data_IF_853833762658
#
_entry.id   IF_853833762658
#
_cell.length_a   1.000
_cell.length_b   1.000
_cell.length_c   1.000
_cell.angle_alpha   90.00
_cell.angle_beta   90.00
_cell.angle_gamma   90.00
#
_symmetry.space_group_name_H-M   'P 1'
#
loop_
_entity.id
_entity.type
_entity.pdbx_description
1 polymer ?
#
# COMPACT_ATOMS: atom_id res chain seq x y z
N UNK A 1 -31.79 -24.98 -42.64
CA UNK A 1 -31.77 -23.93 -41.73
C UNK A 1 -31.19 -23.72 -40.57
N UNK A 2 -30.08 -23.14 -41.12
CA UNK A 2 -29.30 -22.74 -40.11
C UNK A 2 -29.24 -20.96 -39.39
N UNK A 3 -29.40 -21.16 -38.05
CA UNK A 3 -29.28 -20.16 -37.31
C UNK A 3 -27.94 -19.86 -37.34
N UNK A 4 -27.58 -18.24 -37.31
CA UNK A 4 -26.63 -18.20 -37.39
C UNK A 4 -26.32 -17.09 -35.97
N UNK A 5 -26.38 -17.79 -35.36
CA UNK A 5 -25.70 -16.82 -34.21
C UNK A 5 -24.61 -15.44 -34.05
N UNK A 6 -24.66 -14.58 -33.52
CA UNK A 6 -23.65 -13.28 -33.89
C UNK A 6 -22.79 -13.69 -32.51
N UNK A 7 -22.00 -13.14 -32.71
CA UNK A 7 -20.83 -13.27 -31.12
C UNK A 7 -21.46 -12.13 -30.63
N UNK A 8 -21.62 -12.17 -29.34
CA UNK A 8 -21.84 -10.77 -28.36
C UNK A 8 -20.60 -10.04 -27.82
N UNK A 9 -20.04 -9.00 -28.70
CA UNK A 9 -19.48 -8.28 -28.05
C UNK A 9 -19.27 -8.12 -26.68
N UNK A 10 -18.45 -8.50 -25.92
CA UNK A 10 -18.13 -8.49 -24.24
C UNK A 10 -17.41 -7.35 -24.44
N UNK A 11 -17.64 -6.55 -24.63
CA UNK A 11 -17.00 -4.49 -24.31
C UNK A 11 -17.48 -4.73 -22.47
N UNK A 12 -16.66 -5.44 -21.92
CA UNK A 12 -17.41 -4.95 -20.53
C UNK A 12 -16.94 -3.15 -20.42
N UNK A 13 -17.78 -2.65 -20.42
CA UNK A 13 -17.94 -1.21 -20.10
C UNK A 13 -16.54 -0.62 -19.23
N UNK A 14 -15.87 -0.24 -19.51
CA UNK A 14 -14.71 0.68 -18.73
C UNK A 14 -15.69 0.92 -17.38
N UNK A 15 -15.24 0.91 -16.06
CA UNK A 15 -15.87 1.58 -15.23
C UNK A 15 -15.82 3.43 -15.03
N UNK A 16 -16.61 3.62 -14.65
CA UNK A 16 -17.34 5.37 -15.54
C UNK A 16 -15.65 6.29 -15.12
N UNK A 17 -15.06 6.47 -16.04
CA UNK A 17 -14.16 7.42 -16.32
C UNK A 17 -15.07 8.58 -15.91
N UNK A 18 -14.28 9.15 -14.89
CA UNK A 18 -13.89 10.71 -14.89
C UNK A 18 -15.22 11.34 -14.23
N UNK A 19 -15.54 12.05 -12.92
CA UNK A 19 -16.28 13.00 -12.25
C UNK A 19 -15.42 14.02 -13.00
N UNK A 20 -15.53 14.46 -14.31
CA UNK A 20 -15.77 15.56 -14.86
C UNK A 20 -14.87 16.96 -14.73
N UNK A 21 -13.30 16.36 -13.91
CA UNK A 21 -12.86 17.44 -13.95
C UNK A 21 -11.95 17.37 -15.15
N UNK A 22 -12.25 17.97 -16.09
CA UNK A 22 -11.32 18.23 -17.77
C UNK A 22 -9.69 18.00 -17.23
N UNK A 23 -9.36 17.05 -18.10
CA UNK A 23 -7.60 17.04 -18.21
C UNK A 23 -7.04 18.12 -18.27
N UNK A 24 -7.47 19.23 -18.86
CA UNK A 24 -6.50 20.33 -19.24
C UNK A 24 -5.19 20.98 -18.71
N UNK A 25 -4.32 20.09 -18.97
CA UNK A 25 -3.05 19.96 -18.50
C UNK A 25 -2.80 21.88 -18.17
N UNK A 26 -2.71 21.64 -16.79
CA UNK A 26 -2.36 22.94 -15.95
C UNK A 26 -1.00 23.23 -16.50
N UNK A 27 -0.16 24.41 -17.10
CA UNK A 27 1.28 24.04 -17.84
C UNK A 27 1.88 24.06 -16.21
N UNK A 28 3.17 23.38 -16.14
CA UNK A 28 4.02 23.14 -15.21
C UNK A 28 4.61 24.65 -14.64
N UNK A 29 3.71 25.20 -14.21
CA UNK A 29 3.91 26.88 -13.80
C UNK A 29 5.10 26.10 -12.57
N UNK A 30 6.50 27.24 -12.60
CA UNK A 30 7.61 26.53 -11.79
C UNK A 30 7.12 27.33 -10.30
N UNK A 31 6.47 27.28 -9.84
CA UNK A 31 5.55 27.78 -8.60
C UNK A 31 4.62 26.46 -8.31
N UNK A 32 4.33 25.46 -8.90
CA UNK A 32 4.14 23.86 -8.29
C UNK A 32 4.59 23.31 -8.37
N UNK A 33 5.86 23.14 -9.33
CA UNK A 33 7.13 22.39 -8.92
C UNK A 33 8.26 22.25 -7.70
N UNK A 34 7.99 23.28 -6.75
CA UNK A 34 8.85 23.39 -5.10
C UNK A 34 7.75 22.31 -4.47
N UNK A 35 5.82 22.78 -4.99
CA UNK A 35 5.58 22.31 -3.70
C UNK A 35 5.23 20.86 -4.15
N UNK A 36 5.06 20.78 -5.55
CA UNK A 36 4.67 19.51 -5.76
C UNK A 36 6.28 18.13 -4.97
N UNK A 37 7.50 19.45 -5.59
CA UNK A 37 9.02 18.25 -4.86
C UNK A 37 8.38 18.09 -3.63
N UNK A 38 8.01 19.31 -2.68
CA UNK A 38 7.75 19.30 -1.32
C UNK A 38 6.88 17.65 -1.05
N UNK A 39 5.48 17.46 -1.54
CA UNK A 39 4.64 16.60 -1.73
C UNK A 39 5.17 15.14 -2.01
N UNK A 40 6.32 15.05 -3.17
CA UNK A 40 6.32 14.56 -3.87
C UNK A 40 7.73 13.60 -3.03
N UNK A 41 8.13 14.64 -2.38
CA UNK A 41 9.60 13.94 -1.86
C UNK A 41 9.83 14.34 -0.35
N UNK A 42 8.83 15.40 -0.04
CA UNK A 42 8.81 15.46 1.10
C UNK A 42 8.13 14.74 2.53
N UNK A 43 8.01 13.48 1.75
CA UNK A 43 7.20 12.45 2.39
C UNK A 43 7.66 11.50 3.78
N UNK A 44 6.85 11.87 4.11
CA UNK A 44 6.39 11.95 6.02
C UNK A 44 7.61 12.00 6.81
N UNK A 45 8.91 10.94 6.42
CA UNK A 45 9.97 10.96 7.10
C UNK A 45 11.15 12.04 6.46
N UNK A 46 11.32 12.60 5.71
CA UNK A 46 11.87 13.90 5.49
C UNK A 46 11.68 14.94 6.38
N UNK A 47 10.35 14.62 6.98
CA UNK A 47 10.37 16.35 7.71
C UNK A 47 10.90 15.73 9.04
N UNK A 48 10.90 14.70 9.73
CA UNK A 48 11.40 14.47 11.30
C UNK A 48 12.73 15.07 11.72
N UNK A 49 13.95 15.30 10.84
CA UNK A 49 14.72 15.90 11.15
C UNK A 49 14.69 17.77 10.84
N UNK A 50 13.54 17.82 10.10
CA UNK A 50 13.29 19.57 10.16
C UNK A 50 12.28 19.56 11.08
N UNK A 51 11.59 18.97 11.98
CA UNK A 51 10.40 18.93 12.77
C UNK A 51 10.97 18.82 14.37
N UNK A 52 12.85 18.13 14.38
CA UNK A 52 13.27 18.46 15.54
C UNK A 52 14.38 19.34 15.78
N UNK A 53 14.62 20.07 14.62
CA UNK A 53 15.71 21.35 14.40
C UNK A 53 14.71 22.39 14.61
N UNK A 54 13.31 22.51 13.94
CA UNK A 54 12.76 23.12 14.23
C UNK A 54 11.66 23.46 16.11
N UNK A 55 11.50 22.26 16.53
CA UNK A 55 11.61 22.33 18.01
C UNK A 55 12.59 22.70 18.82
N UNK A 56 13.56 22.90 18.20
CA UNK A 56 14.85 22.77 19.40
C UNK A 56 15.27 24.31 18.83
N UNK A 57 14.86 24.68 17.96
CA UNK A 57 15.17 26.25 17.81
C UNK A 57 13.85 27.37 17.85
N UNK A 58 13.04 26.85 17.55
CA UNK A 58 11.62 27.88 17.96
C UNK A 58 10.55 26.89 18.19
N UNK A 59 10.95 26.13 19.38
CA UNK A 59 9.69 25.26 20.20
C UNK A 59 8.12 26.14 20.20
N UNK A 60 8.11 27.17 20.74
CA UNK A 60 6.80 27.82 20.77
C UNK A 60 5.97 28.02 19.75
N UNK A 61 6.62 28.33 18.29
CA UNK A 61 6.09 28.62 17.11
C UNK A 61 5.71 27.10 16.53
N UNK A 62 6.42 26.05 17.04
CA UNK A 62 6.48 24.88 16.62
C UNK A 62 5.09 23.95 17.13
N UNK A 63 4.76 23.96 18.20
CA UNK A 63 4.04 24.01 18.72
C UNK A 63 2.56 24.79 18.38
N UNK A 64 2.72 25.79 18.10
CA UNK A 64 1.58 26.35 17.78
C UNK A 64 1.24 25.71 16.41
N UNK A 65 2.52 25.28 15.84
CA UNK A 65 2.27 25.16 13.63
C UNK A 65 1.99 23.90 14.20
N UNK A 66 1.77 23.01 14.88
CA UNK A 66 1.46 21.68 15.06
C UNK A 66 -0.43 21.76 14.98
N UNK A 67 -0.48 22.25 16.33
CA UNK A 67 -1.72 22.99 16.92
C UNK A 67 -2.55 23.30 16.31
N UNK A 68 -1.99 24.13 15.27
CA UNK A 68 -2.69 24.91 13.87
C UNK A 68 -3.46 24.04 13.36
N UNK A 69 -2.13 23.05 12.19
CA UNK A 69 -2.52 21.97 11.42
C UNK A 69 -3.71 21.11 11.65
N UNK A 70 -3.48 20.44 13.85
CA UNK A 70 -4.79 19.35 13.70
C UNK A 70 -5.83 19.62 14.08
N UNK A 71 -6.25 21.33 13.94
CA UNK A 71 -7.58 22.07 14.49
C UNK A 71 -7.75 22.17 12.49
N UNK A 72 -6.89 22.29 11.66
CA UNK A 72 -7.70 22.84 10.32
C UNK A 72 -7.37 21.20 9.47
N UNK A 73 -6.79 20.32 9.74
CA UNK A 73 -7.14 18.86 8.92
C UNK A 73 -8.35 18.53 8.75
N UNK A 74 -9.62 18.71 9.74
CA UNK A 74 -10.61 17.77 9.31
C UNK A 74 -11.64 18.66 9.07
N UNK A 75 -11.20 19.98 8.79
CA UNK A 75 -11.99 20.77 7.66
C UNK A 75 -12.24 20.18 6.26
N UNK A 76 -13.09 20.22 5.70
CA UNK A 76 -13.01 19.58 4.15
C UNK A 76 -12.68 20.32 3.21
N UNK A 77 -12.54 21.83 3.31
CA UNK A 77 -11.47 22.32 2.34
C UNK A 77 -10.01 21.96 2.46
N UNK A 78 -9.76 22.04 3.63
CA UNK A 78 -8.25 21.73 3.79
C UNK A 78 -8.06 19.76 3.00
N UNK A 79 -9.04 18.75 3.40
CA UNK A 79 -9.08 17.69 2.70
C UNK A 79 -8.93 17.82 1.80
N UNK A 80 -9.87 18.25 1.01
CA UNK A 80 -10.41 18.47 -0.18
C UNK A 80 -8.51 19.10 -1.24
N UNK A 81 -8.20 20.29 -0.92
CA UNK A 81 -7.01 20.99 -1.47
C UNK A 81 -5.68 19.86 -0.92
N UNK A 82 -5.42 19.26 0.07
CA UNK A 82 -4.53 18.13 -0.20
C UNK A 82 -4.86 17.52 -1.03
N UNK A 83 -5.76 16.36 -1.13
CA UNK A 83 -6.02 15.49 -2.02
C UNK A 83 -5.55 16.09 -3.47
N UNK A 84 -6.49 16.91 -3.78
CA UNK A 84 -6.28 17.94 -4.85
C UNK A 84 -4.48 18.07 -5.36
N UNK A 85 -4.14 18.32 -4.31
CA UNK A 85 -2.59 18.89 -4.11
C UNK A 85 -1.90 16.99 -4.76
N UNK A 86 -2.76 16.10 -4.08
CA UNK A 86 -1.69 14.61 -4.10
C UNK A 86 -1.94 14.21 -5.50
N UNK A 87 -3.27 14.24 -5.69
CA UNK A 87 -3.31 13.99 -7.19
C UNK A 87 -2.86 14.00 -8.22
N UNK A 88 -2.72 15.66 -8.29
CA UNK A 88 -1.90 16.33 -9.16
C UNK A 88 -0.35 16.95 -9.55
N UNK A 89 -0.09 16.50 -8.08
CA UNK A 89 1.31 16.36 -7.91
C UNK A 89 2.05 15.10 -8.16
N UNK A 90 1.08 14.25 -8.38
CA UNK A 90 2.06 12.53 -9.05
C UNK A 90 1.87 12.98 -10.61
N UNK A 91 3.22 12.98 -10.81
CA UNK A 91 3.96 12.83 -12.59
C UNK A 91 3.47 11.51 -13.53
N UNK A 92 3.06 10.59 -12.36
CA UNK A 92 2.86 9.55 -13.25
C UNK A 92 1.36 8.76 -11.93
N UNK A 93 0.36 8.52 -12.24
CA UNK A 93 -0.68 7.36 -11.94
C UNK A 93 -0.09 6.22 -11.87
N UNK A 94 -0.28 5.55 -10.99
CA UNK A 94 0.37 3.62 -10.88
C UNK A 94 -1.22 3.40 -11.55
N UNK A 95 -0.47 2.26 -13.06
CA UNK A 95 -1.41 1.78 -13.82
C UNK A 95 -2.27 0.84 -12.89
N UNK A 96 -3.72 0.43 -13.04
CA UNK A 96 -4.39 -0.27 -12.32
C UNK A 96 -4.71 -1.46 -13.27
N UNK A 97 -4.59 -3.34 -12.78
CA UNK A 97 -4.88 -4.21 -13.42
C UNK A 97 -6.05 -4.85 -12.94
N UNK A 98 -7.34 -4.81 -13.27
CA UNK A 98 -7.68 -6.08 -11.96
C UNK A 98 -7.94 -7.68 -13.37
N UNK A 99 -7.00 -8.17 -12.36
CA UNK A 99 -6.74 -9.73 -12.55
C UNK A 99 -7.81 -10.95 -12.41
N UNK A 100 -8.82 -9.78 -11.53
CA UNK A 100 -9.74 -11.33 -10.69
C UNK A 100 -10.74 -12.01 -12.06
N UNK A 101 -11.32 -12.88 -11.95
CA UNK A 101 -12.28 -13.65 -12.65
C UNK A 101 -13.59 -13.11 -12.88
N UNK A 102 -13.71 -12.27 -11.65
CA UNK A 102 -15.03 -11.41 -11.68
C UNK A 102 -15.04 -10.27 -10.68
N UNK A 103 -15.97 -9.51 -11.27
CA UNK A 103 -16.13 -8.08 -9.85
C UNK A 103 -15.82 -9.01 -8.09
N UNK A 104 -15.26 -8.40 -7.46
CA UNK A 104 -15.92 -8.77 -6.16
C UNK A 104 -17.18 -8.19 -5.25
N UNK A 105 -17.75 -8.71 -4.80
CA UNK A 105 -19.05 -8.51 -4.47
C UNK A 105 -18.81 -7.48 -3.57
N UNK A 106 -19.07 -6.14 -3.29
CA UNK A 106 -19.65 -5.26 -2.19
C UNK A 106 -20.18 -5.47 -0.96
N UNK A 107 -21.02 -6.92 -1.15
CA UNK A 107 -21.87 -6.41 0.24
C UNK A 107 -20.98 -7.89 0.89
N UNK A 108 -20.64 -8.47 0.48
CA UNK A 108 -19.60 -9.55 1.55
C UNK A 108 -18.39 -8.90 1.73
N UNK A 109 -18.05 -9.38 3.16
CA UNK A 109 -16.62 -8.80 4.14
C UNK A 109 -15.25 -9.46 3.56
N UNK A 110 -14.33 -9.01 3.44
CA UNK A 110 -13.33 -9.48 3.27
C UNK A 110 -11.97 -9.06 4.25
N UNK A 111 -10.68 -9.38 3.99
CA UNK A 111 -9.65 -8.57 4.34
C UNK A 111 -8.85 -8.45 3.13
N UNK A 112 -8.14 -7.59 2.69
CA UNK A 112 -7.25 -7.25 1.79
C UNK A 112 -5.68 -6.94 2.16
N UNK A 113 -4.75 -7.88 1.74
CA UNK A 113 -3.57 -7.86 1.94
C UNK A 113 -2.92 -7.14 0.48
N UNK A 114 -2.33 -6.39 0.88
CA UNK A 114 -1.27 -6.00 -0.03
C UNK A 114 0.38 -6.49 -0.22
N UNK A 115 0.83 -6.17 -1.59
CA UNK A 115 2.04 -6.87 -1.64
C UNK A 115 3.18 -6.28 -2.30
N UNK A 116 4.58 -6.00 -2.21
CA UNK A 116 4.96 -5.80 -1.42
C UNK A 116 4.61 -4.63 -0.46
N UNK A 117 5.51 -4.71 0.56
CA UNK A 117 5.20 -3.37 1.51
C UNK A 117 5.81 -2.39 0.31
N UNK A 118 6.95 -2.45 -0.19
CA UNK A 118 7.92 -1.06 -0.20
C UNK A 118 8.23 -0.71 0.65
N UNK A 119 9.23 0.57 0.51
CA UNK A 119 9.93 2.09 1.56
C UNK A 119 8.99 2.49 1.61
N UNK A 120 8.09 3.03 0.85
CA UNK A 120 7.34 4.35 0.99
C UNK A 120 5.58 4.16 1.26
N UNK A 121 5.22 2.77 0.37
CA UNK A 121 4.12 2.90 0.30
C UNK A 121 3.59 3.29 -1.04
N UNK A 122 4.32 3.93 -1.65
CA UNK A 122 3.96 4.79 -2.57
C UNK A 122 2.84 4.58 -4.06
N UNK A 123 3.06 3.15 -4.42
CA UNK A 123 1.62 2.86 -5.35
C UNK A 123 0.62 2.31 -4.58
N UNK A 124 0.59 2.34 -3.13
CA UNK A 124 -0.89 2.69 -2.64
C UNK A 124 -1.39 3.71 -2.34
N UNK A 125 -0.70 4.83 -1.92
CA UNK A 125 -1.24 5.77 -1.87
C UNK A 125 -1.49 6.32 -2.79
N UNK A 126 -0.76 6.48 -3.71
CA UNK A 126 -1.40 6.87 -5.23
C UNK A 126 -2.59 6.32 -5.41
N UNK A 127 -3.14 5.22 -5.30
CA UNK A 127 -4.03 4.61 -6.04
C UNK A 127 -5.34 4.78 -5.08
N UNK A 128 -4.83 5.00 -3.46
CA UNK A 128 -6.04 5.34 -2.66
C UNK A 128 -6.23 6.41 -2.84
N UNK A 129 -5.69 7.62 -3.09
CA UNK A 129 -6.13 9.31 -3.52
C UNK A 129 -6.23 9.58 -4.58
N UNK A 130 -6.02 8.62 -5.52
CA UNK A 130 -6.70 8.45 -7.11
C UNK A 130 -8.21 8.01 -7.02
N UNK A 131 -8.40 6.66 -6.68
CA UNK A 131 -9.85 6.07 -6.37
C UNK A 131 -10.47 5.73 -5.21
N UNK A 132 -9.91 6.84 -4.31
CA UNK A 132 -10.35 6.66 -2.59
C UNK A 132 -10.32 5.03 -2.26
N UNK A 133 -10.74 4.64 -1.25
CA UNK A 133 -10.65 3.22 -0.84
C UNK A 133 -11.98 2.92 -0.96
N UNK A 134 -12.46 2.88 -1.88
CA UNK A 134 -13.46 1.86 -2.79
C UNK A 134 -12.72 1.30 -4.39
N UNK A 135 -11.56 1.59 -4.55
CA UNK A 135 -10.71 0.88 -6.05
C UNK A 135 -11.32 -0.19 -6.23
N UNK A 136 -11.46 -0.87 -5.51
CA UNK A 136 -11.78 -2.56 -5.54
C UNK A 136 -12.71 -2.81 -5.46
N UNK A 137 -13.81 -2.66 -6.90
CA UNK A 137 -15.25 -2.85 -7.19
C UNK A 137 -16.10 -2.39 -6.10
N UNK A 138 -16.11 -0.93 -5.62
CA UNK A 138 -16.88 -0.27 -4.51
C UNK A 138 -17.11 -1.19 -3.12
N UNK A 139 -15.90 -1.96 -3.21
CA UNK A 139 -15.68 -2.59 -1.53
C UNK A 139 -15.38 -1.57 -0.38
N UNK A 140 -15.83 -1.31 0.21
CA UNK A 140 -15.50 -0.57 1.39
C UNK A 140 -14.31 -0.71 2.24
N UNK A 141 -12.84 -0.23 2.31
CA UNK A 141 -12.32 -0.47 3.18
C UNK A 141 -11.50 0.91 4.25
N UNK A 142 -10.95 0.38 4.88
CA UNK A 142 -10.15 1.01 6.19
C UNK A 142 -8.56 0.92 5.61
N UNK A 143 -7.78 1.62 5.92
CA UNK A 143 -6.61 1.12 5.77
C UNK A 143 -5.49 0.98 7.33
N UNK A 144 -5.07 -0.12 7.45
CA UNK A 144 -4.33 -0.51 8.70
C UNK A 144 -3.60 -0.69 8.37
N UNK A 145 -2.63 0.68 9.56
CA UNK A 145 -0.83 0.99 9.43
C UNK A 145 -0.54 0.83 10.63
N UNK A 146 0.89 0.97 10.85
CA UNK A 146 1.58 0.50 12.27
C UNK A 146 0.84 1.73 13.02
N UNK A 147 0.70 1.82 14.45
CA UNK A 147 0.10 2.28 15.42
C UNK A 147 0.63 3.77 15.67
N UNK A 148 2.27 3.92 15.34
CA UNK A 148 2.64 5.39 15.18
C UNK A 148 2.44 6.03 13.86
N UNK A 149 2.32 5.15 12.45
CA UNK A 149 1.64 5.97 11.49
C UNK A 149 0.62 6.46 11.31
N UNK A 150 -0.38 6.01 12.12
CA UNK A 150 -1.58 6.86 11.65
C UNK A 150 -1.37 8.62 12.38
N UNK A 151 -0.50 8.59 12.87
CA UNK A 151 -0.48 10.44 13.84
C UNK A 151 0.61 11.38 12.73
N UNK A 152 1.07 10.17 11.80
CA UNK A 152 1.89 11.35 10.85
C UNK A 152 1.09 12.38 9.95
N UNK A 153 1.23 13.64 9.96
CA UNK A 153 0.82 14.29 8.95
C UNK A 153 0.59 13.74 7.45
N UNK A 154 -0.99 14.02 7.29
CA UNK A 154 -1.04 13.93 5.97
C UNK A 154 -1.83 12.38 5.73
N UNK A 155 -2.05 11.28 6.49
CA UNK A 155 -2.23 10.13 6.56
C UNK A 155 -3.71 10.16 6.43
N UNK A 156 -4.33 10.82 7.18
CA UNK A 156 -5.72 11.53 7.22
C UNK A 156 -6.33 11.20 6.47
N UNK A 157 -5.64 12.93 6.29
CA UNK A 157 -5.84 13.45 4.86
C UNK A 157 -6.10 12.29 3.66
N UNK A 158 -4.93 11.65 3.35
CA UNK A 158 -5.08 10.66 2.17
C UNK A 158 -5.71 9.46 2.39
N UNK A 159 -6.10 8.78 3.07
CA UNK A 159 -7.19 7.82 3.76
C UNK A 159 -8.35 8.11 3.77
N UNK A 160 -8.75 9.69 3.77
CA UNK A 160 -9.73 10.58 4.18
C UNK A 160 -10.48 10.06 5.29
N UNK A 161 -9.62 9.64 6.43
CA UNK A 161 -9.85 9.70 7.56
C UNK A 161 -10.27 8.36 7.87
N UNK A 162 -9.87 7.11 6.97
CA UNK A 162 -10.24 5.70 6.48
C UNK A 162 -8.67 5.00 7.35
N UNK A 163 -8.71 5.19 8.64
CA UNK A 163 -7.01 4.91 8.28
C UNK A 163 -6.96 4.44 10.32
N UNK A 164 -6.35 3.22 10.60
CA UNK A 164 -6.90 2.46 11.75
C UNK A 164 -5.14 1.99 11.88
N UNK A 165 -4.98 1.08 13.27
CA UNK A 165 -3.65 0.56 13.72
C UNK A 165 -3.75 -0.80 13.25
N UNK A 166 -2.84 -2.02 12.63
CA UNK A 166 -2.56 -3.00 12.34
C UNK A 166 -2.59 -4.00 13.27
N UNK A 167 -3.26 -3.75 14.85
CA UNK A 167 -3.45 -4.50 15.74
C UNK A 167 -4.17 -5.92 15.61
N UNK A 168 -3.89 -7.04 16.23
CA UNK A 168 -4.83 -8.18 15.66
C UNK A 168 -6.33 -7.41 16.28
N UNK A 169 -6.27 -7.31 17.66
CA UNK A 169 -7.48 -6.64 18.28
C UNK A 169 -8.30 -5.64 17.31
N UNK A 170 -7.74 -4.54 16.29
CA UNK A 170 -8.34 -3.65 15.49
C UNK A 170 -8.92 -4.46 14.65
N UNK A 171 -8.01 -4.96 13.89
CA UNK A 171 -8.67 -6.08 12.72
C UNK A 171 -9.87 -7.02 12.68
N UNK A 172 -9.66 -7.91 14.06
CA UNK A 172 -10.93 -8.53 14.94
C UNK A 172 -11.98 -7.25 14.81
N UNK A 173 -11.86 -6.38 15.71
CA UNK A 173 -12.82 -5.90 15.90
C UNK A 173 -13.45 -4.84 14.15
N UNK A 174 -13.23 -4.78 13.50
CA UNK A 174 -13.45 -4.40 12.20
C UNK A 174 -14.18 -5.88 11.87
N UNK A 175 -13.67 -6.95 11.61
CA UNK A 175 -14.41 -8.15 10.81
C UNK A 175 -15.48 -8.58 11.79
N UNK A 176 -15.66 -8.04 12.85
CA UNK A 176 -16.72 -8.36 13.61
C UNK A 176 -17.85 -7.56 13.44
N UNK A 177 -17.44 -6.27 12.96
CA UNK A 177 -18.71 -4.89 12.90
C UNK A 177 -18.14 -4.21 14.04
N UNK A 178 -17.45 -4.53 15.29
CA UNK A 178 -17.46 -3.77 16.50
C UNK A 178 -16.84 -2.42 16.35
N UNK A 179 -16.12 -2.30 15.38
CA UNK A 179 -14.85 -1.00 14.94
C UNK A 179 -16.30 0.22 14.59
N UNK A 180 -15.52 1.44 15.08
CA UNK A 180 -16.30 2.58 15.10
C UNK A 180 -16.74 2.53 13.55
N UNK A 181 -15.62 2.33 12.82
CA UNK A 181 -15.76 2.59 11.46
C UNK A 181 -16.67 1.89 10.63
N UNK A 182 -16.76 0.76 11.12
CA UNK A 182 -17.51 -0.71 10.89
C UNK A 182 -18.89 -0.42 10.98
N UNK A 183 -19.03 0.22 12.08
CA UNK A 183 -20.62 0.32 12.36
C UNK A 183 -21.29 2.06 11.25
N UNK A 184 -20.26 2.66 11.33
CA UNK A 184 -20.51 3.79 10.26
C UNK A 184 -20.72 3.27 8.79
N UNK A 185 -19.85 2.79 8.48
CA UNK A 185 -20.18 2.12 7.43
C UNK A 185 -21.15 1.28 6.93
N UNK A 186 -21.65 0.63 7.93
CA UNK A 186 -22.89 -0.16 7.95
C UNK A 186 -23.83 0.45 7.99
N UNK A 187 -23.86 1.61 8.69
CA UNK A 187 -25.12 2.41 8.99
C UNK A 187 -25.32 3.00 7.90
N UNK A 188 -24.16 4.01 7.25
CA UNK A 188 -24.22 4.73 6.30
C UNK A 188 -24.60 4.37 4.85
N UNK A 189 -23.67 3.55 4.30
CA UNK A 189 -23.34 2.58 3.06
C UNK A 189 -24.62 1.17 3.28
N UNK A 190 -24.90 1.11 4.28
CA UNK A 190 -25.61 -1.11 4.30
C UNK A 190 -24.05 -1.85 3.75
N UNK A 191 -22.76 -1.55 3.89
CA UNK A 191 -21.76 -2.60 3.33
C UNK A 191 -20.91 -2.67 4.19
N UNK A 192 -20.36 -4.12 4.54
CA UNK A 192 -19.23 -4.49 5.31
C UNK A 192 -17.85 -3.79 4.89
N UNK A 193 -17.03 -3.38 6.04
CA UNK A 193 -16.25 -2.54 5.83
C UNK A 193 -15.10 -3.54 5.98
N UNK A 194 -14.09 -3.80 4.85
CA UNK A 194 -12.44 -4.43 4.88
C UNK A 194 -11.71 -3.95 5.64
N UNK A 195 -10.87 -4.53 6.11
CA UNK A 195 -9.47 -3.84 6.95
C UNK A 195 -8.66 -4.21 5.17
N UNK A 196 -7.82 -3.19 5.06
CA UNK A 196 -6.59 -3.63 3.92
C UNK A 196 -5.40 -3.06 4.93
N UNK A 197 -4.46 -4.10 4.88
CA UNK A 197 -2.61 -4.32 5.55
C UNK A 197 -2.13 -4.85 4.46
N UNK A 198 -0.58 -4.49 4.99
CA UNK A 198 0.60 -4.99 4.14
C UNK A 198 1.25 -5.52 4.92
N UNK A 199 0.70 -7.06 4.87
CA UNK A 199 1.74 -8.32 6.02
C UNK A 199 2.77 -8.06 5.85
N UNK A 200 3.78 -7.59 4.86
CA UNK A 200 5.28 -7.72 5.32
C UNK A 200 5.86 -6.68 6.25
N UNK A 201 4.95 -5.43 6.48
CA UNK A 201 5.16 -4.18 7.33
C UNK A 201 6.49 -3.54 7.13
N UNK A 202 7.17 -3.28 8.28
CA UNK A 202 8.53 -2.62 8.18
C UNK A 202 9.61 -3.50 7.87
N UNK A 203 9.77 -4.78 8.21
CA UNK A 203 10.64 -5.65 7.63
C UNK A 203 11.18 -6.21 6.80
N UNK A 204 9.51 -6.15 5.93
CA UNK A 204 9.79 -6.49 4.75
C UNK A 204 10.73 -4.67 4.18
N UNK A 205 10.18 -3.81 4.21
CA UNK A 205 10.40 -2.22 3.68
C UNK A 205 11.88 -2.45 4.05
N UNK A 206 12.72 -2.97 5.40
CA UNK A 206 13.50 -3.03 5.37
C UNK A 206 14.76 -3.92 4.26
N UNK A 207 14.34 -5.41 3.85
CA UNK A 207 14.72 -6.19 3.32
C UNK A 207 14.38 -5.33 1.83
N UNK A 208 13.94 -4.57 1.41
CA UNK A 208 13.33 -4.23 0.19
C UNK A 208 14.43 -3.64 -0.40
N UNK A 209 15.49 -4.33 -2.06
CA UNK A 209 16.34 -3.44 -2.59
C UNK A 209 16.14 -3.73 -3.98
N UNK A 210 16.66 -3.28 -4.58
CA UNK A 210 15.88 -3.26 -6.20
C UNK A 210 17.60 -4.72 -6.53
N UNK A 211 16.97 -5.76 -6.21
CA UNK A 211 17.11 -6.88 -6.83
C UNK A 211 16.91 -7.16 -8.16
N UNK A 212 18.60 -7.61 -9.20
CA UNK A 212 17.91 -7.43 -10.83
C UNK A 212 16.81 -8.46 -11.30
N UNK A 213 17.10 -9.60 -10.45
CA UNK A 213 16.11 -10.94 -10.59
C UNK A 213 15.24 -11.34 -9.62
N UNK A 214 15.41 -10.64 -8.08
CA UNK A 214 14.81 -11.29 -7.18
C UNK A 214 14.01 -10.41 -6.75
N UNK A 215 12.58 -10.68 -6.65
CA UNK A 215 11.79 -10.17 -5.53
C UNK A 215 11.32 -10.48 -4.03
N UNK A 216 11.61 -9.78 -3.43
CA UNK A 216 11.56 -10.49 -1.66
C UNK A 216 10.14 -9.91 -1.00
N UNK A 217 9.67 -10.87 -0.95
CA UNK A 217 8.11 -10.91 -0.04
C UNK A 217 8.39 -11.23 1.97
N UNK A 218 8.16 -10.54 2.81
CA UNK A 218 8.45 -10.96 4.24
C UNK A 218 7.20 -11.68 4.37
N UNK A 219 7.14 -12.92 4.06
CA UNK A 219 6.23 -13.80 4.45
C UNK A 219 5.99 -15.30 5.07
N UNK A 220 7.67 -15.61 5.11
CA UNK A 220 7.90 -16.56 5.47
C UNK A 220 7.29 -16.92 7.20
N UNK A 221 7.18 -15.94 7.83
CA UNK A 221 6.60 -16.07 9.65
C UNK A 221 5.61 -15.29 9.50
N UNK A 222 4.44 -14.55 8.78
CA UNK A 222 3.24 -14.23 8.68
C UNK A 222 2.15 -14.68 8.33
N UNK A 223 2.04 -15.12 9.85
CA UNK A 223 0.32 -16.31 9.61
C UNK A 223 -0.69 -15.46 10.43
N UNK A 224 -0.18 -14.36 10.58
CA UNK A 224 -1.64 -13.42 11.67
C UNK A 224 -2.52 -13.07 11.26
N UNK A 225 -2.17 -12.46 9.43
CA UNK A 225 -3.81 -11.93 9.15
C UNK A 225 -4.69 -12.62 8.30
N UNK A 226 -3.77 -14.28 7.86
CA UNK A 226 -4.20 -15.71 7.51
C UNK A 226 -5.38 -15.93 8.83
N UNK A 227 -5.45 -15.97 10.12
CA UNK A 227 -5.62 -16.21 11.35
C UNK A 227 -6.83 -15.62 11.57
N UNK A 228 -6.60 -14.25 11.30
CA UNK A 228 -7.65 -13.26 10.92
C UNK A 228 -8.77 -13.52 10.34
N UNK A 229 -8.46 -13.62 9.48
CA UNK A 229 -9.43 -14.37 8.07
C UNK A 229 -10.37 -15.30 8.59
N UNK A 230 -9.81 -16.51 8.53
CA UNK A 230 -10.33 -17.70 9.23
C UNK A 230 -11.01 -17.73 10.28
N UNK A 231 -10.94 -16.66 11.52
CA UNK A 231 -11.43 -16.62 12.65
C UNK A 231 -12.66 -15.95 12.35
N UNK A 232 -12.48 -15.16 11.20
CA UNK A 232 -13.97 -14.13 10.72
C UNK A 232 -14.92 -15.15 9.73
N UNK A 233 -14.15 -15.80 8.88
CA UNK A 233 -14.87 -16.95 8.02
C UNK A 233 -15.00 -16.03 6.23
N UNK A 234 -14.10 -15.22 6.60
CA UNK A 234 -13.86 -14.16 5.13
C UNK A 234 -12.78 -14.70 4.03
N UNK A 235 -12.67 -14.37 2.93
CA UNK A 235 -11.48 -14.69 1.92
C UNK A 235 -10.13 -13.19 1.64
N UNK A 236 -9.03 -13.75 1.22
CA UNK A 236 -8.63 -12.24 1.36
C UNK A 236 -8.23 -11.87 0.10
N UNK A 237 -8.66 -10.66 -0.47
CA UNK A 237 -8.65 -10.04 -1.68
C UNK A 237 -7.01 -9.94 -1.35
N UNK A 238 -5.94 -10.65 -2.65
CA UNK A 238 -4.47 -10.19 -2.97
C UNK A 238 -4.40 -9.37 -4.00
N UNK A 239 -4.11 -8.22 -3.73
CA UNK A 239 -3.05 -7.26 -4.22
C UNK A 239 -1.64 -6.91 -4.49
N UNK A 240 -0.95 -6.90 -5.63
CA UNK A 240 0.44 -6.65 -6.10
C UNK A 240 0.66 -5.61 -6.20
N UNK A 241 2.08 -5.07 -6.04
CA UNK A 241 2.19 -4.09 -7.11
C UNK A 241 4.05 -3.90 -7.69
N UNK A 242 3.65 -3.76 -9.07
CA UNK A 242 4.60 -4.35 -9.40
C UNK A 242 5.39 -3.47 -9.84
N UNK A 243 7.02 -2.83 -9.94
CA UNK A 243 7.69 -1.78 -9.56
C UNK A 243 8.19 -1.18 -8.20
N UNK A 244 7.29 -1.06 -7.22
CA UNK A 244 7.38 -1.00 -6.08
C UNK A 244 8.19 -0.86 -5.13
N UNK A 245 9.05 -2.23 -5.26
CA UNK A 245 10.60 -2.65 -4.76
C UNK A 245 11.62 -1.81 -5.64
N UNK A 246 11.04 -1.37 -6.51
CA UNK A 246 12.21 -0.73 -7.53
C UNK A 246 12.59 0.87 -7.35
N UNK A 247 11.62 1.26 -6.71
CA UNK A 247 11.48 2.77 -6.62
C UNK A 247 13.26 3.44 -5.97
N UNK A 248 13.53 2.54 -4.77
CA UNK A 248 14.69 3.15 -4.00
C UNK A 248 15.28 1.68 -3.90
N UNK A 249 16.48 2.30 -3.63
CA UNK A 249 17.84 0.80 -2.89
C UNK A 249 17.39 1.21 -0.98
N UNK A 250 17.41 -0.06 -0.62
CA UNK A 250 18.42 -0.14 1.25
C UNK A 250 19.55 -0.13 1.42
N UNK A 251 20.06 0.31 2.00
CA UNK A 251 20.91 0.17 2.78
C UNK A 251 21.48 -1.05 3.31
N UNK A 252 22.71 -1.82 2.47
CA UNK A 252 22.73 -3.27 3.56
C UNK A 252 23.40 -2.85 4.82
N UNK A 253 23.76 -2.24 5.15
CA UNK A 253 24.52 -2.18 6.59
C UNK A 253 23.68 -2.63 7.68
N UNK A 254 23.75 -3.49 8.68
CA UNK A 254 23.44 -4.08 9.82
C UNK A 254 21.78 -4.53 9.22
N UNK A 255 21.41 -4.65 7.74
CA UNK A 255 19.58 -4.68 7.58
C UNK A 255 18.68 -5.49 8.85
N UNK A 256 19.23 -6.87 8.75
CA UNK A 256 18.75 -7.80 9.75
C UNK A 256 18.49 -7.45 10.84
N UNK A 257 19.67 -7.02 11.51
CA UNK A 257 19.52 -6.09 13.28
C UNK A 257 18.42 -4.72 12.58
N UNK A 258 18.38 -4.27 12.13
CA UNK A 258 17.46 -3.13 11.83
C UNK A 258 16.18 -3.67 11.53
N UNK A 259 15.64 -4.63 10.72
CA UNK A 259 14.20 -5.37 10.29
C UNK A 259 13.93 -6.33 11.57
N UNK A 260 14.97 -6.66 12.61
CA UNK A 260 14.72 -7.39 13.75
C UNK A 260 13.79 -5.90 14.93
N UNK A 261 14.76 -5.01 14.92
CA UNK A 261 14.82 -3.93 15.57
C UNK A 261 13.24 -2.87 15.52
N UNK A 262 12.67 -3.11 14.06
CA UNK A 262 12.03 -2.35 13.37
C UNK A 262 10.43 -2.82 13.67
N UNK A 263 10.45 -4.44 13.92
CA UNK A 263 9.15 -5.20 14.33
C UNK A 263 9.48 -4.72 16.06
N UNK A 264 10.03 -4.77 16.89
CA UNK A 264 10.01 -4.84 17.95
C UNK A 264 9.81 -3.17 18.26
N UNK A 265 10.13 -2.32 18.04
CA UNK A 265 10.07 -0.99 18.36
C UNK A 265 8.36 -0.67 17.06
N UNK A 266 8.31 -1.33 16.42
CA UNK A 266 6.81 -0.64 15.56
C UNK A 266 7.44 0.83 14.75
N UNK A 267 8.44 1.32 14.73
CA UNK A 267 9.48 2.30 13.60
C UNK A 267 10.20 1.89 12.62
N UNK A 268 10.13 1.99 11.81
CA UNK A 268 11.09 2.37 10.58
C UNK A 268 11.78 2.28 11.28
N UNK A 269 12.75 1.40 10.60
CA UNK A 269 14.42 1.65 11.09
C UNK A 269 14.96 1.45 9.82
N UNK A 270 14.57 1.34 8.36
CA UNK A 270 15.36 1.55 6.86
C UNK A 270 15.37 2.92 6.63
N UNK A 271 17.30 2.65 6.20
CA UNK A 271 17.96 3.22 5.51
C UNK A 271 17.55 2.68 3.68
N UNK A 272 17.62 3.88 3.34
CA UNK A 272 17.36 4.23 1.86
C UNK A 272 17.87 5.37 1.00
N UNK A 273 18.32 4.72 -0.01
CA UNK A 273 18.45 6.26 -0.63
C UNK A 273 17.81 5.90 -2.66
N UNK A 274 17.55 7.08 -2.98
CA UNK A 274 17.54 6.90 -4.64
C UNK A 274 18.79 7.70 -5.15
N UNK A 275 18.25 8.04 -6.31
CA UNK A 275 19.36 8.79 -6.93
C UNK A 275 19.29 10.21 -6.38
N UNK A 276 20.76 10.58 -7.00
CA UNK A 276 21.74 11.64 -6.08
C UNK A 276 21.84 11.79 -4.73
N UNK A 277 22.00 10.25 -4.22
CA UNK A 277 21.83 10.46 -2.70
C UNK A 277 20.28 11.09 -1.94
N UNK A 278 19.87 12.08 -2.40
CA UNK A 278 18.34 12.67 -2.17
C UNK A 278 17.43 11.02 -1.87
N UNK A 279 17.33 10.62 -0.60
CA UNK A 279 16.37 9.43 -0.23
C UNK A 279 15.24 9.75 -0.46
N UNK A 280 14.12 10.87 -0.92
CA UNK A 280 13.34 11.03 -1.48
C UNK A 280 12.77 10.90 -2.97
N UNK A 281 13.79 10.88 -3.71
CA UNK A 281 13.47 10.75 -4.84
C UNK A 281 13.55 9.39 -5.64
N UNK A 282 12.76 9.03 -5.81
CA UNK A 282 12.25 7.24 -6.56
C UNK A 282 13.24 7.31 -8.03
N UNK A 283 13.85 5.67 -7.98
CA UNK A 283 14.68 5.49 -9.17
C UNK A 283 14.01 5.45 -10.43
N UNK A 284 12.54 5.32 -10.03
CA UNK A 284 11.34 4.60 -11.08
C UNK A 284 9.97 5.26 -10.48
N UNK A 285 9.05 5.78 -11.42
CA UNK A 285 7.68 5.97 -10.80
C UNK A 285 6.72 4.77 -11.40
N UNK A 286 7.35 3.89 -12.24
CA UNK A 286 6.50 3.15 -13.07
C UNK A 286 6.04 1.83 -11.63
N UNK A 287 4.65 2.05 -11.69
CA UNK A 287 4.42 1.27 -11.00
C UNK A 287 3.01 0.72 -11.61
N UNK A 288 2.77 -0.33 -10.78
CA UNK A 288 1.63 -1.24 -11.72
C UNK A 288 1.20 -1.94 -10.45
N UNK A 289 -0.68 -1.58 -10.36
CA UNK A 289 -1.28 -2.81 -8.96
C UNK A 289 -1.71 -3.04 -9.67
N UNK A 290 -2.18 -4.41 -9.52
CA UNK A 290 -2.92 -5.78 -9.81
C UNK A 290 -3.98 -6.51 -8.40
N UNK A 291 -5.21 -6.66 -9.33
CA UNK A 291 -5.92 -7.11 -7.95
C UNK A 291 -6.17 -8.40 -8.60
N UNK A 292 -6.14 -9.44 -7.55
CA UNK A 292 -6.39 -10.89 -8.36
C UNK A 292 -7.81 -11.53 -7.70
N UNK A 293 -8.41 -12.93 -7.78
CA UNK A 293 -9.38 -13.43 -7.01
C UNK A 293 -9.04 -13.57 -5.61
N UNK A 294 -9.75 -13.61 -4.68
CA UNK A 294 -9.55 -13.59 -3.50
C UNK A 294 -9.15 -14.86 -3.25
N UNK A 295 -8.39 -14.96 -2.23
CA UNK A 295 -7.68 -16.58 -1.53
C UNK A 295 -8.71 -17.12 -0.67
N UNK A 296 -9.34 -18.33 -0.87
CA UNK A 296 -10.44 -18.45 -0.09
C UNK A 296 -10.28 -19.29 1.65
N UNK A 297 -10.01 -18.00 2.34
CA UNK A 297 -9.40 -18.22 3.69
C UNK A 297 -10.39 -18.89 4.44
N UNK A 298 -11.65 -18.34 3.80
CA UNK A 298 -12.97 -18.78 4.57
C UNK A 298 -13.00 -20.42 4.42
N UNK A 299 -12.27 -21.31 3.90
CA UNK A 299 -12.35 -22.48 3.70
C UNK A 299 -11.55 -23.45 4.34
N UNK A 300 -10.39 -22.40 5.43
CA UNK A 300 -10.16 -23.46 6.38
C UNK A 300 -10.29 -23.24 7.67
N UNK A 301 -10.01 -24.45 8.90
CA UNK A 301 -9.94 -24.21 9.89
C UNK A 301 -8.58 -23.59 11.04
N UNK A 302 -8.96 -23.29 12.00
CA UNK A 302 -7.68 -22.54 12.74
C UNK A 302 -6.32 -23.67 12.94
N UNK A 303 -7.26 -25.21 13.25
CA UNK A 303 -5.42 -26.42 12.97
C UNK A 303 -5.14 -26.18 11.51
N UNK A 304 -5.60 -25.70 10.35
CA UNK A 304 -5.26 -25.92 9.11
C UNK A 304 -4.49 -24.45 8.75
N UNK A 305 -3.93 -24.37 10.24
CA UNK A 305 -3.01 -22.48 9.57
C UNK A 305 -2.01 -22.47 8.89
N UNK A 306 -1.07 -23.07 9.38
CA UNK A 306 -0.11 -24.09 8.56
C UNK A 306 0.18 -24.09 7.38
N UNK A 307 -0.89 -24.77 6.90
CA UNK A 307 -1.63 -25.39 5.57
C UNK A 307 -1.93 -24.15 4.69
N UNK A 308 -3.18 -23.47 5.46
CA UNK A 308 -3.26 -22.12 4.83
C UNK A 308 -2.35 -21.07 4.54
N UNK A 309 -1.55 -20.73 5.44
CA UNK A 309 -0.07 -19.90 5.01
C UNK A 309 0.92 -20.56 3.86
N UNK A 310 0.93 -21.84 3.93
CA UNK A 310 1.77 -22.84 2.87
C UNK A 310 0.98 -22.15 1.28
N UNK A 311 -0.15 -22.18 1.34
CA UNK A 311 -1.71 -22.47 0.35
C UNK A 311 -1.49 -20.83 -0.28
N UNK A 312 -0.96 -20.25 0.61
CA UNK A 312 -1.85 -18.73 0.45
C UNK A 312 0.18 -18.08 -0.27
N UNK A 313 0.95 -18.72 0.23
CA UNK A 313 2.13 -17.96 -0.72
C UNK A 313 2.35 -18.77 -1.56
N UNK A 314 1.61 -19.73 -2.09
CA UNK A 314 2.00 -20.55 -3.34
C UNK A 314 1.27 -19.99 -4.52
N UNK A 315 -0.24 -19.33 -3.46
CA UNK A 315 -0.97 -18.82 -4.67
C UNK A 315 -0.63 -17.33 -5.04
N UNK A 316 0.12 -16.38 -4.15
CA UNK A 316 0.68 -15.12 -4.02
C UNK A 316 1.77 -15.33 -5.13
N UNK A 317 2.54 -16.32 -5.74
CA UNK A 317 3.60 -16.82 -5.94
C UNK A 317 2.77 -17.06 -7.46
N UNK A 318 2.39 -17.66 -7.72
CA UNK A 318 1.03 -17.78 -8.76
C UNK A 318 0.50 -16.60 -9.51
N UNK A 319 0.05 -15.60 -8.64
CA UNK A 319 -0.49 -14.32 -9.00
C UNK A 319 0.81 -13.27 -9.65
N UNK A 320 1.54 -13.54 -8.74
CA UNK A 320 2.96 -12.63 -9.20
C UNK A 320 3.29 -13.43 -10.72
N UNK A 321 3.58 -14.43 -10.71
CA UNK A 321 4.15 -14.93 -11.85
C UNK A 321 3.38 -14.51 -12.86
N UNK A 322 1.66 -15.22 -12.68
CA UNK A 322 0.90 -14.95 -13.88
C UNK A 322 0.76 -12.88 -14.74
N UNK A 323 1.33 -12.46 -13.84
CA UNK A 323 1.36 -10.69 -14.41
C UNK A 323 2.63 -10.24 -14.77
N UNK A 324 3.98 -10.55 -13.94
CA UNK A 324 5.47 -10.33 -14.32
C UNK A 324 5.54 -9.83 -15.12
N UNK A 325 5.50 -10.60 -16.31
CA UNK A 325 5.41 -10.52 -17.96
C UNK A 325 5.12 -9.10 -18.18
N UNK A 326 3.61 -8.95 -18.20
CA UNK A 326 2.66 -8.10 -18.54
C UNK A 326 2.90 -6.46 -18.02
N UNK A 327 3.38 -6.54 -16.60
CA UNK A 327 4.10 -5.89 -15.82
C UNK A 327 5.46 -5.61 -15.88
N UNK A 328 6.51 -5.59 -16.94
CA UNK A 328 7.76 -5.18 -17.14
C UNK A 328 8.63 -6.15 -16.49
N UNK A 329 8.44 -6.76 -15.42
CA UNK A 329 9.05 -7.62 -13.97
C UNK A 329 8.94 -9.46 -14.88
N UNK A 330 8.94 -9.51 -16.02
CA UNK A 330 9.30 -11.84 -16.58
C UNK A 330 10.51 -12.16 -16.05
N UNK A 331 11.53 -11.00 -16.03
CA UNK A 331 12.38 -11.09 -15.22
C UNK A 331 12.85 -11.93 -13.77
N UNK A 332 12.13 -11.32 -13.29
CA UNK A 332 12.27 -11.36 -11.51
C UNK A 332 11.52 -12.87 -10.99
N UNK A 333 11.94 -13.59 -10.12
CA UNK A 333 11.28 -14.13 -9.50
C UNK A 333 10.96 -14.02 -7.84
N UNK A 334 9.64 -14.07 -7.56
CA UNK A 334 9.40 -14.25 -6.30
C UNK A 334 9.67 -14.90 -4.92
N UNK A 335 10.79 -14.21 -4.08
CA UNK A 335 10.89 -15.22 -3.08
C UNK A 335 10.26 -14.62 -1.93
N UNK A 336 9.84 -15.28 -1.09
CA UNK A 336 9.77 -15.20 0.27
C UNK A 336 10.53 -15.40 1.39
N UNK A 337 10.83 -14.23 2.20
CA UNK A 337 11.61 -14.19 3.11
C UNK A 337 11.10 -14.42 4.68
N UNK A 338 11.55 -14.14 5.88
CA UNK A 338 11.32 -14.27 7.09
C UNK A 338 12.71 -13.91 8.42
N UNK A 339 12.21 -14.28 9.30
CA UNK A 339 12.81 -14.63 10.44
C UNK A 339 13.60 -16.14 10.50
N UNK A 340 12.83 -16.74 9.89
CA UNK A 340 13.10 -18.09 10.22
C UNK A 340 13.78 -18.41 8.84
N UNK A 341 13.50 -17.62 7.52
CA UNK A 341 14.18 -17.97 5.94
C UNK A 341 14.76 -16.77 5.64
N UNK A 342 15.99 -15.71 6.23
CA UNK A 342 16.46 -14.68 5.56
C UNK A 342 17.01 -14.78 4.45
N UNK A 343 17.00 -13.43 3.94
CA UNK A 343 17.89 -13.90 2.30
C UNK A 343 19.21 -14.09 2.22
N UNK A 344 19.27 -14.82 1.06
CA UNK A 344 20.62 -15.56 1.17
C UNK A 344 21.82 -14.14 1.18
N UNK A 345 22.70 -14.26 1.82
CA UNK A 345 24.01 -13.31 2.29
C UNK A 345 24.19 -13.14 0.66
N UNK A 346 24.85 -13.60 -0.47
CA UNK A 346 25.22 -13.26 -1.67
C UNK A 346 24.30 -12.33 -2.66
N UNK A 347 23.72 -12.32 -2.35
CA UNK A 347 22.32 -11.39 -3.45
C UNK A 347 22.62 -10.44 -2.82
N UNK A 348 23.38 -9.68 -1.96
CA UNK A 348 23.80 -8.08 -1.62
C UNK A 348 24.62 -7.68 -2.73
N UNK A 349 23.99 -7.64 -3.75
CA UNK A 349 25.18 -6.75 -5.00
C UNK A 349 24.84 -5.30 -4.60
N UNK A 350 25.75 -4.78 -4.84
CA UNK A 350 26.23 -2.90 -4.80
C UNK A 350 25.32 -2.50 -5.54
N UNK A 351 24.76 -1.24 -4.87
CA UNK A 351 24.05 -0.26 -6.09
C UNK A 351 24.30 -0.26 -7.15
N UNK A 352 23.39 -0.89 -8.17
CA UNK A 352 23.69 -0.22 -9.32
C UNK A 352 23.89 1.67 -9.51
N UNK A 353 24.99 1.56 -9.73
CA UNK A 353 25.06 3.36 -10.78
C UNK A 353 24.50 2.87 -11.95
N UNK A 354 23.40 3.46 -11.80
CA UNK A 354 22.63 3.89 -12.78
C UNK A 354 22.94 5.32 -13.37
N UNK A 355 24.03 5.57 -13.98
CA UNK A 355 24.35 6.59 -14.35
C UNK A 355 22.96 7.18 -15.90
#
# INVERSE_FOLDING_TARGET
>A
MVDDAAPTDNRLEAAPTDNGLDERSIPDSILLAPLRAAIHHGRLLGYAPWLIYAMLMKPRQTVAGIGTYYSIRRSALWRSCVRWLLVKGSSRQPRYIRAQTKPYDPKRQYLLAAHPHGILNYGWWNLFCRFGLNFVDGVQMIMCVAPLVKFYPLYGEIFNDRVTDASKRTIDSILKGYHPAAKTCAAEKQLPLTPAIIPGGFSEATYTAAHPTIEYAYMADRMGFIKCAIEAGVDIIVAYSFGLNDMYSTLAWQRHVRAVKAQAWGLPTVLWTGPYLLGNTPFTEQITVVTFDPFPASKYTLDQLPQAHSDYMAYLKACFDSKKSECGHGHKELEFIGKSKPPNAMATQAPRSRL
#
